data_IF_607821969741
#
_entry.id   IF_607821969741
#
_cell.length_a   1.000
_cell.length_b   1.000
_cell.length_c   1.000
_cell.angle_alpha   90.00
_cell.angle_beta   90.00
_cell.angle_gamma   90.00
#
_symmetry.space_group_name_H-M   'P 1'
#
loop_
_entity.id
_entity.type
_entity.pdbx_description
1 polymer ?
#
# COMPACT_ATOMS: atom_id res chain seq x y z
N UNK A 1 -15.27 16.07 10.14
CA UNK A 1 -13.96 16.72 9.00
C UNK A 1 -13.63 15.30 8.35
N UNK A 2 -14.09 15.38 7.43
CA UNK A 2 -13.32 13.92 6.55
C UNK A 2 -12.42 14.49 5.48
N UNK A 3 -11.40 13.68 5.82
CA UNK A 3 -10.01 13.88 5.09
C UNK A 3 -10.07 13.37 3.70
N UNK A 4 -11.10 13.25 3.27
CA UNK A 4 -11.49 13.15 1.61
C UNK A 4 -12.26 14.49 1.08
N UNK A 5 -12.57 15.63 1.35
CA UNK A 5 -13.22 16.48 1.69
C UNK A 5 -12.09 17.34 1.25
N UNK A 6 -10.65 17.24 2.05
CA UNK A 6 -9.61 17.52 1.56
C UNK A 6 -8.86 17.43 0.62
N UNK A 7 -8.80 16.19 0.43
CA UNK A 7 -8.20 15.65 -0.77
C UNK A 7 -9.24 15.87 -2.23
N UNK A 8 -10.48 16.29 -2.02
CA UNK A 8 -11.31 16.10 -3.34
C UNK A 8 -10.83 18.34 -4.13
N UNK A 9 -11.16 18.90 -2.83
CA UNK A 9 -10.50 20.80 -2.93
C UNK A 9 -8.68 20.55 -3.24
N UNK A 10 -8.01 19.78 -2.88
CA UNK A 10 -6.57 19.61 -3.22
C UNK A 10 -6.05 19.27 -4.67
N UNK A 11 -6.66 18.50 -5.68
CA UNK A 11 -6.17 17.77 -6.65
C UNK A 11 -7.03 19.35 -7.63
N UNK A 12 -7.24 20.13 -7.65
CA UNK A 12 -8.32 21.32 -8.80
C UNK A 12 -6.86 22.21 -8.46
N UNK A 13 -6.95 23.05 -6.59
CA UNK A 13 -5.80 23.58 -6.31
C UNK A 13 -4.29 23.70 -6.72
N UNK A 14 -4.05 22.55 -6.74
CA UNK A 14 -2.27 22.10 -6.88
C UNK A 14 -2.36 22.80 -8.96
N UNK A 15 -3.11 21.96 -9.27
CA UNK A 15 -3.28 22.37 -10.99
C UNK A 15 -3.35 24.11 -11.37
N UNK A 16 -4.16 24.42 -10.48
CA UNK A 16 -4.49 26.18 -10.19
C UNK A 16 -3.13 27.17 -9.96
N UNK A 17 -2.53 26.23 -8.65
CA UNK A 17 -1.68 27.11 -8.42
C UNK A 17 0.03 26.66 -8.74
N UNK A 18 -0.05 25.07 -9.64
CA UNK A 18 1.08 25.19 -10.01
C UNK A 18 1.15 25.32 -11.85
N UNK A 19 -0.13 25.43 -12.32
CA UNK A 19 -0.14 25.44 -14.18
C UNK A 19 0.58 24.08 -14.79
N UNK A 20 0.50 22.94 -13.77
CA UNK A 20 1.61 21.62 -14.33
C UNK A 20 0.90 20.87 -15.01
N UNK A 21 0.58 20.48 -16.34
CA UNK A 21 0.15 19.15 -16.81
C UNK A 21 -0.25 17.88 -15.61
N UNK A 22 -1.74 17.87 -16.53
CA UNK A 22 -2.24 16.33 -15.33
C UNK A 22 -0.81 15.00 -14.89
N UNK A 23 -0.33 15.09 -16.23
CA UNK A 23 0.90 13.56 -15.76
C UNK A 23 1.93 14.03 -14.92
N UNK A 24 1.93 15.43 -14.12
CA UNK A 24 3.35 15.69 -13.33
C UNK A 24 2.07 15.47 -12.15
N UNK A 25 1.03 16.45 -12.06
CA UNK A 25 -0.03 16.39 -11.09
C UNK A 25 -0.39 16.01 -10.07
N UNK A 26 -0.87 14.61 -10.61
CA UNK A 26 -1.11 12.93 -10.27
C UNK A 26 -0.51 12.48 -9.27
N UNK A 27 1.12 12.63 -10.03
CA UNK A 27 2.50 11.91 -9.41
C UNK A 27 2.89 12.55 -8.15
N UNK A 28 2.80 13.89 -8.37
CA UNK A 28 2.95 14.88 -7.44
C UNK A 28 2.28 15.01 -5.95
N UNK A 29 0.80 14.67 -6.06
CA UNK A 29 -0.01 14.67 -4.74
C UNK A 29 0.19 13.48 -4.29
N UNK A 30 0.16 12.55 -5.22
CA UNK A 30 0.80 10.92 -4.44
C UNK A 30 1.76 10.56 -3.64
N UNK A 31 3.03 11.53 -4.09
CA UNK A 31 3.62 11.63 -3.41
C UNK A 31 3.92 12.48 -2.02
N UNK A 32 3.59 13.49 -2.15
CA UNK A 32 3.30 14.18 -1.10
C UNK A 32 2.32 13.80 0.08
N UNK A 33 1.03 13.40 -0.49
CA UNK A 33 -0.12 12.50 0.34
C UNK A 33 1.03 11.20 0.75
N UNK A 34 1.66 10.64 0.51
CA UNK A 34 2.55 9.31 0.80
C UNK A 34 3.72 9.55 1.78
N UNK A 35 4.21 11.07 1.59
CA UNK A 35 5.13 11.37 2.11
C UNK A 35 4.97 11.73 3.63
N UNK A 36 3.33 12.64 3.59
CA UNK A 36 3.16 12.85 5.14
C UNK A 36 2.75 11.64 6.57
N UNK A 37 2.11 10.86 5.44
CA UNK A 37 1.33 9.68 6.32
C UNK A 37 2.43 8.58 6.35
N UNK A 38 3.46 8.42 4.96
CA UNK A 38 3.59 6.78 5.12
C UNK A 38 5.67 7.62 5.60
N UNK A 39 6.16 8.46 5.91
CA UNK A 39 7.21 8.84 6.55
C UNK A 39 6.93 8.79 8.33
N UNK A 40 6.56 9.58 9.04
CA UNK A 40 6.39 9.50 10.45
C UNK A 40 5.73 7.27 10.97
N UNK A 41 5.39 6.81 9.97
CA UNK A 41 4.98 5.15 10.54
C UNK A 41 5.85 4.69 9.83
N UNK A 42 6.51 4.72 8.89
CA UNK A 42 7.51 3.68 8.66
C UNK A 42 8.98 4.31 9.68
N UNK A 43 9.30 5.61 10.71
CA UNK A 43 9.98 5.85 11.54
C UNK A 43 9.40 5.14 12.71
N UNK A 44 8.24 5.12 13.15
CA UNK A 44 7.83 4.73 13.98
C UNK A 44 8.06 2.82 13.97
N UNK A 45 7.60 2.46 13.35
CA UNK A 45 7.52 1.01 12.64
C UNK A 45 9.03 0.08 12.79
N UNK A 46 10.07 1.43 12.12
CA UNK A 46 11.05 0.94 12.26
C UNK A 46 12.28 1.30 13.94
N UNK A 47 11.49 2.47 14.59
CA UNK A 47 11.85 2.35 16.16
C UNK A 47 11.29 1.23 16.36
N UNK A 48 10.45 0.78 16.50
CA UNK A 48 9.76 -0.47 17.31
C UNK A 48 10.53 -1.84 16.44
N UNK A 49 10.51 -2.21 15.59
CA UNK A 49 11.78 -3.26 15.22
C UNK A 49 13.14 -2.81 15.89
N UNK A 50 14.11 -1.84 15.71
CA UNK A 50 15.02 -1.33 16.84
C UNK A 50 15.34 -1.68 18.31
N UNK A 51 13.89 -1.25 19.04
CA UNK A 51 13.75 -1.58 19.77
C UNK A 51 13.88 -3.44 20.73
N UNK A 52 13.07 -4.33 19.51
CA UNK A 52 12.77 -5.85 19.21
C UNK A 52 14.40 -6.03 19.58
N UNK A 53 15.06 -5.83 18.34
CA UNK A 53 16.43 -6.03 18.24
C UNK A 53 17.26 -6.29 19.50
N UNK A 54 16.94 -5.13 20.24
CA UNK A 54 17.71 -5.48 21.57
C UNK A 54 17.01 -6.55 22.57
N UNK A 55 16.14 -6.32 22.45
CA UNK A 55 15.72 -7.51 23.29
C UNK A 55 16.11 -9.20 22.92
N UNK A 56 15.98 -9.54 21.64
CA UNK A 56 16.23 -10.30 20.98
C UNK A 56 17.45 -11.50 21.92
N UNK A 57 18.29 -10.94 22.07
CA UNK A 57 19.49 -11.69 23.28
C UNK A 57 19.01 -12.92 24.29
N UNK A 58 17.84 -11.78 24.86
CA UNK A 58 16.92 -12.03 25.85
C UNK A 58 16.05 -13.28 26.06
N UNK A 59 15.67 -13.58 24.17
CA UNK A 59 14.86 -14.73 23.67
C UNK A 59 15.72 -15.54 23.41
N UNK A 60 17.01 -15.36 22.92
CA UNK A 60 17.91 -16.48 22.80
C UNK A 60 18.18 -17.04 23.75
N UNK A 61 19.22 -16.43 25.06
CA UNK A 61 18.99 -17.16 26.54
C UNK A 61 18.10 -17.43 26.93
N UNK A 62 16.57 -17.39 26.49
CA UNK A 62 15.38 -17.99 27.33
C UNK A 62 15.14 -19.42 26.53
N UNK A 63 15.66 -19.76 25.37
CA UNK A 63 15.30 -20.58 24.63
C UNK A 63 16.27 -21.70 24.59
N UNK A 64 17.58 -21.35 25.46
CA UNK A 64 18.62 -21.96 25.59
C UNK A 64 18.76 -22.72 27.03
N UNK A 65 18.00 -21.81 28.04
CA UNK A 65 17.59 -22.08 29.47
C UNK A 65 16.41 -23.03 29.50
N UNK A 66 15.72 -22.79 28.66
CA UNK A 66 14.12 -23.60 28.31
C UNK A 66 14.45 -25.30 27.87
N UNK A 67 15.44 -25.08 26.83
CA UNK A 67 15.66 -26.41 25.85
C UNK A 67 16.42 -27.64 27.35
N UNK A 68 17.71 -26.69 27.60
CA UNK A 68 18.43 -27.55 28.99
C UNK A 68 17.04 -28.51 29.74
N UNK A 69 16.12 -27.38 30.50
CA UNK A 69 15.61 -27.81 31.37
C UNK A 69 14.18 -28.95 30.59
N UNK A 70 13.94 -28.62 29.18
CA UNK A 70 12.88 -30.24 29.14
C UNK A 70 14.03 -31.10 28.89
N UNK A 71 14.82 -31.26 27.83
CA UNK A 71 16.27 -32.68 27.96
C UNK A 71 16.27 -32.76 28.74
N UNK A 72 16.44 -32.23 29.93
CA UNK A 72 17.32 -32.87 31.41
C UNK A 72 15.50 -33.38 32.16
N UNK A 73 14.86 -33.46 32.10
CA UNK A 73 13.24 -33.87 32.40
C UNK A 73 13.00 -35.24 31.33
N UNK A 74 14.04 -35.02 29.79
CA UNK A 74 13.34 -36.18 29.31
C UNK A 74 11.99 -36.28 28.42
N UNK A 75 11.30 -34.97 27.88
CA UNK A 75 10.25 -34.52 27.65
C UNK A 75 10.25 -34.97 25.94
N UNK A 76 9.17 -36.29 25.29
CA UNK A 76 8.94 -35.85 23.84
C UNK A 76 8.54 -34.40 23.72
N UNK A 77 8.84 -34.50 22.14
CA UNK A 77 8.72 -32.89 21.24
C UNK A 77 9.11 -32.06 22.02
N UNK A 78 10.56 -32.35 22.48
CA UNK A 78 11.27 -30.80 22.95
C UNK A 78 11.18 -29.75 22.57
N UNK A 79 11.67 -29.69 21.52
CA UNK A 79 11.81 -28.71 20.39
C UNK A 79 10.30 -27.71 20.08
N UNK A 80 9.54 -28.38 20.08
CA UNK A 80 7.63 -27.71 20.03
C UNK A 80 7.52 -27.32 21.32
N UNK A 81 7.76 -27.81 22.50
CA UNK A 81 7.33 -27.02 23.68
C UNK A 81 8.30 -26.05 24.00
N UNK A 82 9.38 -26.21 23.56
CA UNK A 82 10.23 -24.65 23.87
C UNK A 82 10.13 -23.70 22.88
N UNK A 83 9.64 -23.97 21.92
CA UNK A 83 8.81 -22.91 20.88
C UNK A 83 7.68 -22.20 21.46
N UNK A 84 7.03 -23.07 22.01
CA UNK A 84 5.78 -22.95 22.50
C UNK A 84 6.19 -21.90 23.83
N UNK A 85 6.77 -22.70 24.75
CA UNK A 85 6.92 -21.69 26.26
C UNK A 85 7.34 -20.57 25.48
N UNK A 86 8.69 -20.44 25.18
CA UNK A 86 9.58 -19.54 24.67
C UNK A 86 8.53 -18.41 24.09
N UNK A 87 7.92 -18.47 23.22
CA UNK A 87 6.37 -17.54 22.65
C UNK A 87 5.16 -16.57 23.64
N UNK A 88 5.43 -18.01 24.34
CA UNK A 88 4.66 -17.44 25.50
C UNK A 88 5.51 -16.55 26.40
N UNK A 89 6.31 -16.81 26.76
CA UNK A 89 7.50 -15.83 27.72
C UNK A 89 7.62 -14.93 27.06
N UNK A 90 8.30 -14.82 26.27
CA UNK A 90 8.77 -13.44 25.13
C UNK A 90 7.41 -12.37 25.14
N UNK A 91 6.12 -12.98 24.72
CA UNK A 91 5.40 -12.16 24.34
C UNK A 91 4.94 -11.25 25.47
N UNK A 92 4.86 -11.75 26.62
CA UNK A 92 4.83 -11.49 28.04
C UNK A 92 5.99 -10.46 28.42
N UNK A 93 7.19 -10.66 27.95
CA UNK A 93 8.22 -9.78 28.20
C UNK A 93 8.41 -8.41 27.45
N UNK A 94 8.13 -9.00 26.10
CA UNK A 94 7.93 -7.56 25.39
C UNK A 94 6.77 -6.83 25.28
N UNK A 95 5.75 -7.25 26.02
CA UNK A 95 4.47 -6.32 26.88
C UNK A 95 5.22 -5.77 28.08
N UNK A 96 5.80 -6.16 29.24
CA UNK A 96 6.51 -5.81 29.90
C UNK A 96 7.38 -4.54 29.40
N UNK A 97 8.30 -4.80 28.47
CA UNK A 97 9.00 -3.48 28.05
C UNK A 97 8.22 -2.87 26.91
N UNK A 98 6.82 -2.49 26.98
CA UNK A 98 5.83 -1.67 26.26
C UNK A 98 5.79 -1.69 24.58
N UNK A 99 6.54 -2.46 24.23
CA UNK A 99 6.65 -3.41 22.40
C UNK A 99 5.55 -4.09 22.20
N UNK A 100 4.39 -2.82 21.66
CA UNK A 100 3.67 -3.64 21.50
C UNK A 100 3.40 -4.23 19.95
N UNK A 101 3.19 -5.72 19.98
CA UNK A 101 3.01 -6.13 18.34
C UNK A 101 2.25 -5.78 17.47
N UNK A 102 0.79 -6.22 18.16
CA UNK A 102 -0.15 -5.92 17.29
C UNK A 102 -0.05 -4.16 16.97
N UNK A 103 0.43 -3.10 17.27
CA UNK A 103 0.11 -2.28 16.62
C UNK A 103 1.22 -1.61 15.76
N UNK A 104 2.25 -2.52 15.92
CA UNK A 104 3.46 -2.49 14.46
C UNK A 104 2.22 -2.89 12.76
N UNK A 105 1.63 -4.22 13.32
CA UNK A 105 0.36 -4.29 11.93
C UNK A 105 -0.05 -3.65 11.52
N UNK A 106 -0.55 -2.67 12.04
CA UNK A 106 -1.79 -1.70 11.92
C UNK A 106 -1.69 -0.81 10.84
N UNK A 107 0.46 -0.26 10.56
CA UNK A 107 0.83 0.71 10.05
C UNK A 107 0.31 0.26 8.62
N UNK A 108 0.75 -0.93 8.11
CA UNK A 108 0.56 -0.81 6.40
C UNK A 108 -0.95 -0.65 6.51
N UNK A 109 -1.94 -1.19 7.15
CA UNK A 109 -3.24 -0.99 6.90
C UNK A 109 -4.16 0.38 6.82
N UNK A 110 -3.56 1.37 7.90
CA UNK A 110 -4.27 2.50 8.11
C UNK A 110 -4.03 3.60 6.78
N UNK A 111 -2.80 3.17 5.89
CA UNK A 111 -2.90 4.32 4.71
C UNK A 111 -3.55 3.10 3.26
N UNK A 112 -4.30 2.16 3.44
CA UNK A 112 -5.22 1.81 2.85
C UNK A 112 -6.24 2.75 2.32
N UNK A 113 -7.12 2.94 2.92
CA UNK A 113 -8.54 4.22 2.74
C UNK A 113 -8.08 5.27 2.44
N UNK A 114 -7.14 5.88 2.72
CA UNK A 114 -6.65 7.07 1.73
C UNK A 114 -6.22 6.28 0.33
N UNK A 115 -5.69 5.57 0.38
CA UNK A 115 -4.91 5.03 -1.60
C UNK A 115 -6.56 4.86 -1.89
N UNK A 116 -7.08 4.35 -1.52
CA UNK A 116 -8.26 4.18 -2.24
C UNK A 116 -9.31 5.12 -2.24
N UNK A 117 -9.50 6.04 -1.22
CA UNK A 117 -9.88 6.94 -2.05
C UNK A 117 -9.56 8.39 -2.60
N UNK A 118 -8.81 8.13 -2.80
CA UNK A 118 -7.77 8.67 -3.83
C UNK A 118 -7.84 8.15 -5.08
N UNK A 119 -8.00 6.60 -5.08
CA UNK A 119 -7.86 6.26 -6.64
C UNK A 119 -8.98 6.49 -7.02
N UNK A 120 -10.08 6.43 -5.73
CA UNK A 120 -11.67 6.46 -6.43
C UNK A 120 -11.99 8.02 -6.81
N UNK A 121 -11.41 8.97 -6.46
CA UNK A 121 -11.76 10.19 -6.84
C UNK A 121 -11.13 10.15 -8.28
N UNK A 122 -9.75 9.72 -8.63
CA UNK A 122 -9.22 9.90 -10.04
C UNK A 122 -10.07 9.09 -10.60
N UNK A 123 -10.84 7.84 -10.58
CA UNK A 123 -12.02 7.26 -11.12
C UNK A 123 -12.85 7.70 -11.76
N UNK A 124 -13.19 8.65 -10.53
CA UNK A 124 -14.80 9.42 -10.89
C UNK A 124 -14.12 10.71 -12.06
N UNK A 125 -13.00 10.88 -11.71
CA UNK A 125 -12.66 12.02 -12.98
C UNK A 125 -12.40 11.75 -13.98
N UNK A 126 -12.06 9.96 -14.16
CA UNK A 126 -12.03 9.27 -15.66
C UNK A 126 -13.52 9.02 -15.99
N UNK A 127 -14.90 8.91 -15.07
CA UNK A 127 -16.03 9.27 -15.90
C UNK A 127 -16.40 7.84 -15.37
N UNK A 128 -15.30 6.89 -14.43
CA UNK A 128 -15.86 5.73 -13.96
C UNK A 128 -17.29 5.82 -12.98
N UNK A 129 -17.88 4.71 -12.81
CA UNK A 129 -19.63 4.58 -11.83
C UNK A 129 -18.86 4.33 -10.70
N UNK A 130 -19.05 5.34 -9.60
CA UNK A 130 -19.09 5.17 -8.57
C UNK A 130 -19.22 3.84 -7.71
N UNK A 131 -17.96 3.15 -7.13
CA UNK A 131 -17.65 2.39 -6.54
C UNK A 131 -18.24 2.17 -5.15
N UNK A 132 -17.84 0.66 -4.57
CA UNK A 132 -18.63 0.11 -3.49
C UNK A 132 -17.77 1.18 -2.04
N UNK A 133 -16.71 1.29 -2.33
CA UNK A 133 -16.03 2.54 -1.34
C UNK A 133 -16.92 4.08 -0.94
N UNK A 134 -17.10 4.05 -2.81
CA UNK A 134 -17.88 5.63 -2.23
C UNK A 134 -19.23 5.25 -1.93
N UNK A 135 -19.78 4.47 -2.21
CA UNK A 135 -20.73 4.02 -1.44
C UNK A 135 -20.89 4.12 -0.12
N UNK A 136 -20.15 3.29 0.56
CA UNK A 136 -19.95 3.17 1.64
C UNK A 136 -19.58 3.97 3.06
N UNK A 137 -18.60 5.24 2.35
CA UNK A 137 -18.08 6.53 2.99
C UNK A 137 -18.77 7.25 2.41
N UNK A 138 -19.79 7.65 1.61
CA UNK A 138 -20.65 8.48 1.27
C UNK A 138 -22.29 8.63 1.43
N UNK A 139 -21.67 7.35 2.46
CA UNK A 139 -23.81 7.04 2.59
C UNK A 139 -23.96 6.27 1.84
N UNK A 140 -24.98 4.95 1.67
CA UNK A 140 -26.13 3.93 1.14
C UNK A 140 -27.05 4.93 1.54
N UNK A 141 -26.91 6.49 1.10
CA UNK A 141 -28.66 6.98 1.13
C UNK A 141 -28.96 7.34 -0.04
N UNK A 142 -30.26 6.20 -0.03
CA UNK A 142 -30.94 6.41 -0.83
C UNK A 142 -30.84 6.28 -2.57
N UNK A 143 -30.79 5.09 -2.67
CA UNK A 143 -30.70 4.71 -4.47
C UNK A 143 -32.40 4.48 -4.51
N UNK A 144 -33.24 5.72 -5.04
CA UNK A 144 -34.19 5.98 -5.41
C UNK A 144 -34.21 4.85 -7.09
N UNK A 145 -35.27 4.04 -6.85
CA UNK A 145 -35.41 3.20 -7.99
C UNK A 145 -36.15 3.50 -9.70
N UNK A 146 -35.51 4.62 -10.38
CA UNK A 146 -35.73 4.38 -11.43
C UNK A 146 -35.88 3.32 -12.36
N UNK A 147 -37.00 3.11 -12.65
CA UNK A 147 -37.43 1.65 -13.40
C UNK A 147 -36.40 1.04 -14.57
N UNK A 148 -36.43 -0.06 -14.24
CA UNK A 148 -36.25 -1.28 -15.22
C UNK A 148 -35.56 -1.20 -16.56
N UNK A 149 -33.99 -1.32 -17.36
CA UNK A 149 -34.46 -2.76 -17.69
C UNK A 149 -33.39 -3.56 -17.82
N UNK A 150 -33.03 -4.42 -16.73
CA UNK A 150 -31.97 -5.72 -16.85
C UNK A 150 -32.34 -6.48 -18.14
N UNK A 151 -31.31 -6.51 -18.37
CA UNK A 151 -30.99 -8.11 -18.95
C UNK A 151 -29.21 -8.46 -18.57
N UNK A 152 -29.26 -9.63 -17.71
CA UNK A 152 -28.17 -10.42 -17.71
C UNK A 152 -27.44 -10.94 -18.90
N UNK A 153 -25.83 -10.85 -18.75
CA UNK A 153 -25.34 -12.47 -19.13
C UNK A 153 -24.03 -11.82 -19.11
N UNK A 154 -22.77 -13.14 -19.32
CA UNK A 154 -21.00 -13.02 -19.15
C UNK A 154 -21.29 -13.37 -20.28
N UNK A 155 -19.52 -12.63 -20.48
CA UNK A 155 -18.66 -13.61 -21.24
C UNK A 155 -18.79 -12.76 -22.74
N UNK A 156 -17.34 -12.75 -23.42
CA UNK A 156 -16.88 -13.20 -24.85
C UNK A 156 -17.09 -12.07 -26.18
N UNK A 157 -15.85 -11.96 -26.48
CA UNK A 157 -15.37 -12.13 -28.11
C UNK A 157 -16.31 -10.78 -28.47
N UNK A 158 -15.14 -10.04 -29.17
CA UNK A 158 -14.14 -9.98 -30.31
C UNK A 158 -15.05 -9.40 -31.57
N UNK A 159 -14.32 -9.20 -32.35
CA UNK A 159 -14.61 -8.75 -34.08
C UNK A 159 -15.60 -7.99 -34.51
N UNK A 160 -14.69 -6.46 -35.39
CA UNK A 160 -14.83 -6.33 -36.62
C UNK A 160 -15.84 -5.23 -37.37
N UNK A 161 -15.19 -4.02 -37.90
CA UNK A 161 -15.27 -3.78 -39.36
C UNK A 161 -17.24 -2.86 -39.68
N UNK A 162 -16.64 -1.79 -40.03
CA UNK A 162 -16.97 -1.30 -41.04
C UNK A 162 -18.21 -0.07 -41.14
N UNK A 163 -17.58 1.52 -42.01
CA UNK A 163 -18.19 1.72 -43.46
C UNK A 163 -19.23 3.22 -42.32
N UNK A 164 -18.30 4.26 -42.72
CA UNK A 164 -18.64 5.22 -43.14
C UNK A 164 -19.14 5.56 -44.60
N UNK A 165 -19.95 6.78 -44.80
CA UNK A 165 -19.50 8.33 -44.96
C UNK A 165 -20.84 8.80 -44.96
N UNK A 166 -20.43 10.39 -45.17
CA UNK A 166 -20.85 11.69 -45.42
C UNK A 166 -21.69 13.14 -44.94
N UNK A 167 -21.03 13.86 -44.55
CA UNK A 167 -20.68 15.25 -45.35
C UNK A 167 -22.27 15.97 -45.13
N UNK A 168 -22.90 17.36 -44.95
CA UNK A 168 -21.93 18.70 -44.80
C UNK A 168 -22.37 19.57 -43.99
N UNK A 169 -21.66 20.71 -43.74
CA UNK A 169 -21.53 22.38 -43.93
C UNK A 169 -22.75 22.85 -43.29
N UNK A 170 -22.49 23.59 -42.04
CA UNK A 170 -22.34 25.39 -42.18
C UNK A 170 -23.36 25.99 -42.61
N UNK A 171 -23.34 27.64 -42.02
CA UNK A 171 -25.00 28.23 -40.63
C UNK A 171 -25.53 29.56 -41.48
N UNK A 172 -26.26 30.25 -40.90
CA UNK A 172 -25.32 31.08 -40.25
C UNK A 172 -25.85 32.46 -39.03
N UNK A 173 -25.33 33.28 -38.54
CA UNK A 173 -25.66 34.66 -38.07
C UNK A 173 -26.41 34.91 -36.41
N UNK A 174 -25.76 35.48 -35.24
CA UNK A 174 -25.68 36.82 -35.29
C UNK A 174 -26.70 36.84 -34.97
N UNK A 175 -26.39 37.51 -33.49
CA UNK A 175 -27.16 39.15 -32.67
C UNK A 175 -26.27 39.51 -31.20
N UNK A 176 -25.98 40.58 -31.12
CA UNK A 176 -25.43 41.27 -30.25
C UNK A 176 -25.77 42.38 -29.75
N UNK A 177 -26.09 42.17 -28.17
CA UNK A 177 -26.07 44.03 -27.25
C UNK A 177 -25.91 43.26 -25.67
N UNK A 178 -25.15 44.08 -24.75
CA UNK A 178 -24.74 44.25 -23.69
C UNK A 178 -25.60 45.83 -23.31
N UNK A 179 -25.67 46.35 -21.88
CA UNK A 179 -24.69 46.10 -21.05
C UNK A 179 -25.56 46.50 -19.50
N UNK A 180 -24.14 46.49 -18.51
CA UNK A 180 -24.74 47.39 -16.97
C UNK A 180 -25.73 46.47 -16.32
N UNK A 181 -25.20 45.57 -15.03
CA UNK A 181 -25.41 46.60 -13.64
C UNK A 181 -24.29 45.84 -12.48
N UNK A 182 -23.39 46.78 -12.54
CA UNK A 182 -22.15 46.21 -11.42
C UNK A 182 -22.52 46.84 -10.24
N UNK A 183 -23.44 45.93 -9.09
CA UNK A 183 -23.76 46.07 -8.08
C UNK A 183 -24.18 44.95 -6.95
N UNK A 184 -23.32 43.94 -6.98
CA UNK A 184 -23.81 42.85 -5.76
C UNK A 184 -22.83 42.26 -5.31
N UNK A 185 -21.36 43.31 -5.14
CA UNK A 185 -20.11 42.38 -4.58
C UNK A 185 -20.44 42.73 -3.30
N UNK A 186 -21.49 41.83 -2.50
CA UNK A 186 -21.35 42.05 -1.03
C UNK A 186 -22.66 40.14 -0.93
N UNK A 187 -22.03 39.25 -1.17
CA UNK A 187 -22.92 38.16 -0.66
C UNK A 187 -22.03 37.22 -1.21
N UNK A 188 -20.55 37.61 -0.82
CA UNK A 188 -19.26 36.09 -0.53
C UNK A 188 -19.90 35.38 1.08
N UNK A 189 -19.93 34.09 0.82
CA UNK A 189 -20.30 33.13 1.52
C UNK A 189 -21.54 32.75 1.20
N UNK A 190 -21.57 31.09 0.82
CA UNK A 190 -21.77 29.94 1.04
C UNK A 190 -23.67 30.30 -0.45
N UNK A 191 -22.89 30.20 -1.44
CA UNK A 191 -23.53 29.30 -2.80
C UNK A 191 -23.14 27.40 -2.60
N UNK A 192 -23.88 26.82 -2.82
CA UNK A 192 -24.29 25.11 -2.90
C UNK A 192 -23.44 24.15 -3.47
N UNK A 193 -22.22 24.55 -3.66
CA UNK A 193 -21.41 24.24 -4.73
C UNK A 193 -20.84 22.66 -4.62
N UNK A 194 -21.52 22.09 -3.10
CA UNK A 194 -20.67 21.35 -2.72
C UNK A 194 -21.00 19.59 -2.79
N UNK A 195 -22.27 19.62 -3.80
CA UNK A 195 -22.39 17.86 -4.19
C UNK A 195 -22.83 18.25 -5.87
N UNK A 196 -22.30 19.01 -6.40
CA UNK A 196 -22.18 18.44 -8.13
C UNK A 196 -21.34 17.10 -8.29
N UNK A 197 -22.02 15.91 -9.17
CA UNK A 197 -21.42 14.73 -9.23
C UNK A 197 -19.88 15.36 -9.61
N UNK A 198 -18.68 14.30 -9.42
CA UNK A 198 -17.30 14.82 -10.02
C UNK A 198 -17.52 14.17 -11.41
N UNK A 199 -18.38 15.20 -12.31
CA UNK A 199 -18.24 14.99 -13.81
C UNK A 199 -16.95 14.87 -14.60
N UNK A 200 -16.85 13.92 -15.33
CA UNK A 200 -15.87 13.41 -16.34
C UNK A 200 -14.87 14.92 -16.65
N UNK A 201 -13.47 14.42 -16.41
CA UNK A 201 -12.97 16.07 -15.94
C UNK A 201 -12.12 16.16 -17.75
N UNK A 202 -12.73 17.08 -19.02
CA UNK A 202 -12.25 16.78 -20.24
C UNK A 202 -10.69 17.40 -20.15
N UNK A 203 -10.08 18.06 -19.18
CA UNK A 203 -8.31 18.33 -19.55
C UNK A 203 -7.81 17.11 -19.70
N UNK A 204 -8.28 15.99 -19.00
CA UNK A 204 -7.69 14.95 -18.64
C UNK A 204 -6.87 14.27 -20.15
N UNK A 205 -8.17 14.33 -20.83
CA UNK A 205 -8.24 13.40 -22.52
C UNK A 205 -6.91 14.36 -22.91
N UNK A 206 -6.16 15.41 -22.90
CA UNK A 206 -5.42 16.41 -23.39
C UNK A 206 -4.31 16.44 -21.97
N UNK A 207 -4.10 15.65 -20.83
CA UNK A 207 -3.16 16.24 -20.32
C UNK A 207 -2.14 15.44 -19.84
N UNK A 208 -1.53 14.19 -21.01
CA UNK A 208 -0.87 13.26 -21.24
C UNK A 208 0.45 13.24 -21.77
N UNK A 209 1.51 13.01 -21.89
CA UNK A 209 2.74 13.08 -22.36
C UNK A 209 3.15 11.76 -22.72
N UNK A 210 4.37 11.63 -23.29
CA UNK A 210 5.09 10.54 -23.95
C UNK A 210 4.19 9.54 -24.79
N UNK A 211 4.02 8.40 -24.49
CA UNK A 211 3.28 7.11 -25.55
C UNK A 211 1.46 7.15 -24.84
N UNK A 212 1.14 7.94 -23.74
CA UNK A 212 -0.10 8.14 -23.42
C UNK A 212 -0.50 9.58 -23.77
N UNK A 213 -0.82 10.24 -24.41
CA UNK A 213 -1.40 11.36 -24.48
C UNK A 213 -2.54 12.06 -24.01
N UNK A 214 -3.50 10.91 -24.09
CA UNK A 214 -4.52 10.57 -23.37
C UNK A 214 -4.76 10.13 -21.84
N UNK A 215 -5.13 10.45 -20.69
CA UNK A 215 -5.23 9.70 -19.41
C UNK A 215 -6.34 8.74 -18.99
N UNK A 216 -7.28 8.87 -19.82
CA UNK A 216 -8.80 8.45 -19.91
C UNK A 216 -8.34 7.46 -20.35
N UNK A 217 -7.89 6.95 -21.72
CA UNK A 217 -7.53 5.98 -22.63
C UNK A 217 -7.07 4.44 -21.74
N UNK A 218 -6.65 3.38 -21.79
CA UNK A 218 -6.19 2.19 -21.30
C UNK A 218 -4.66 3.00 -21.89
N UNK A 219 -3.77 2.16 -21.63
CA UNK A 219 -1.97 2.17 -21.84
C UNK A 219 -1.88 1.36 -23.25
N UNK A 220 -2.12 1.57 -24.08
CA UNK A 220 -1.37 1.27 -25.38
C UNK A 220 -0.43 -0.20 -25.60
N UNK A 221 0.70 0.33 -24.57
CA UNK A 221 1.58 -0.50 -24.45
C UNK A 221 1.81 -1.61 -23.22
N UNK A 222 0.85 -1.26 -22.63
CA UNK A 222 0.63 -1.92 -20.80
C UNK A 222 1.99 -1.46 -20.22
N UNK A 223 2.45 -0.45 -20.49
CA UNK A 223 4.06 -0.27 -19.64
C UNK A 223 3.62 -0.37 -18.36
N UNK A 224 2.51 0.75 -17.85
CA UNK A 224 2.01 1.14 -16.70
C UNK A 224 1.52 0.02 -15.98
N UNK A 225 0.64 -0.44 -16.24
CA UNK A 225 0.21 -2.15 -15.92
C UNK A 225 1.43 -3.05 -14.95
N UNK A 226 2.11 -3.00 -15.97
CA UNK A 226 3.25 -4.07 -15.98
C UNK A 226 4.47 -3.47 -14.69
N UNK A 227 4.65 -2.42 -15.13
CA UNK A 227 5.33 -1.17 -13.83
C UNK A 227 5.10 -1.24 -12.74
N UNK A 228 3.22 -0.93 -12.43
CA UNK A 228 2.92 -1.03 -11.38
C UNK A 228 2.91 -2.33 -10.75
N UNK A 229 2.92 -3.67 -11.46
CA UNK A 229 2.60 -4.43 -10.73
C UNK A 229 4.26 -5.00 -10.14
N UNK A 230 5.18 -4.99 -11.18
CA UNK A 230 7.11 -4.70 -10.77
C UNK A 230 7.33 -4.32 -9.88
N UNK A 231 6.15 -2.86 -9.29
CA UNK A 231 6.80 -1.88 -8.34
C UNK A 231 6.33 -2.72 -6.60
N UNK A 232 4.90 -2.90 -7.39
CA UNK A 232 4.15 -3.95 -6.20
C UNK A 232 5.50 -5.08 -5.33
N UNK A 233 5.04 -6.01 -6.35
CA UNK A 233 6.63 -6.63 -6.12
C UNK A 233 7.78 -7.07 -5.20
N UNK A 234 8.55 -5.29 -5.43
CA UNK A 234 9.92 -4.81 -5.19
C UNK A 234 9.50 -4.43 -3.99
N UNK A 235 8.29 -4.22 -3.97
CA UNK A 235 7.44 -3.69 -2.18
C UNK A 235 7.35 -4.78 -1.46
N UNK A 236 6.89 -5.74 -1.74
CA UNK A 236 6.04 -6.51 -0.82
C UNK A 236 7.73 -8.25 -1.09
N UNK A 237 8.54 -7.96 -1.52
CA UNK A 237 9.74 -8.80 -1.26
C UNK A 237 10.82 -8.47 -0.50
N UNK A 238 10.97 -9.24 0.52
CA UNK A 238 11.40 -9.66 1.70
C UNK A 238 13.28 -9.34 1.31
N UNK A 239 13.70 -8.06 1.60
CA UNK A 239 15.04 -8.18 1.72
C UNK A 239 16.37 -8.87 1.76
N UNK A 240 15.79 -10.08 3.12
CA UNK A 240 16.34 -11.09 3.49
C UNK A 240 16.39 -12.25 3.11
N UNK A 241 17.80 -12.74 2.42
CA UNK A 241 17.47 -14.61 1.64
C UNK A 241 17.12 -15.22 2.81
N UNK A 242 17.10 -15.04 3.59
CA UNK A 242 16.46 -16.25 4.76
C UNK A 242 15.26 -16.06 4.78
N UNK A 243 14.47 -15.18 4.56
CA UNK A 243 12.73 -14.42 4.71
C UNK A 243 12.18 -14.89 3.27
N UNK A 244 13.45 -14.63 2.31
CA UNK A 244 13.22 -15.16 0.80
C UNK A 244 13.03 -16.35 0.00
N UNK A 245 14.18 -17.18 1.12
CA UNK A 245 14.01 -18.63 1.30
C UNK A 245 12.45 -19.42 1.60
N UNK A 246 12.57 -18.93 2.75
CA UNK A 246 11.17 -19.08 3.74
C UNK A 246 9.77 -18.99 2.83
N UNK A 247 9.86 -17.63 1.58
CA UNK A 247 8.50 -17.72 0.92
C UNK A 247 8.32 -19.19 -0.01
N UNK A 248 9.75 -19.22 -0.73
CA UNK A 248 9.87 -20.42 -1.77
C UNK A 248 9.61 -20.79 -1.08
N UNK A 249 9.72 -21.56 0.58
CA UNK A 249 9.62 -22.60 0.71
C UNK A 249 10.90 -23.81 0.71
N UNK A 250 11.91 -22.92 0.31
CA UNK A 250 13.40 -23.27 0.26
C UNK A 250 14.21 -23.59 1.92
N UNK A 251 14.63 -24.75 1.89
CA UNK A 251 15.43 -24.89 3.43
C UNK A 251 16.17 -23.87 3.50
N UNK A 252 16.51 -24.00 4.84
CA UNK A 252 17.67 -22.60 5.43
C UNK A 252 18.92 -23.25 5.23
N UNK A 253 19.89 -21.76 4.51
CA UNK A 253 21.04 -22.16 3.99
C UNK A 253 21.94 -23.16 5.19
N UNK A 254 22.54 -24.10 4.97
CA UNK A 254 23.54 -24.75 5.62
C UNK A 254 24.37 -23.82 6.47
N UNK A 255 24.72 -23.64 8.05
CA UNK A 255 25.70 -23.06 8.60
C UNK A 255 24.33 -21.57 9.22
N UNK A 256 23.41 -21.46 8.67
CA UNK A 256 22.74 -20.00 9.41
C UNK A 256 21.47 -20.92 10.29
N UNK A 257 22.63 -20.71 11.79
CA UNK A 257 22.25 -21.01 12.97
C UNK A 257 21.76 -20.06 13.32
N UNK A 258 20.64 -18.93 12.50
CA UNK A 258 19.75 -17.85 13.14
C UNK A 258 18.71 -19.09 13.80
N UNK A 259 18.79 -19.04 14.94
CA UNK A 259 17.70 -19.66 15.73
C UNK A 259 16.81 -18.73 15.60
N UNK A 260 15.50 -18.61 14.47
CA UNK A 260 14.35 -18.13 14.64
C UNK A 260 13.55 -18.25 16.02
N UNK A 261 14.35 -17.59 17.22
CA UNK A 261 13.57 -17.45 18.38
C UNK A 261 13.03 -16.08 18.70
N UNK A 262 12.22 -15.81 17.94
CA UNK A 262 11.08 -14.79 17.74
C UNK A 262 9.91 -15.03 17.44
N UNK A 263 9.44 -15.58 17.26
CA UNK A 263 7.81 -16.13 16.19
C UNK A 263 8.18 -16.07 15.22
N UNK A 264 8.62 -17.84 15.00
CA UNK A 264 7.89 -18.42 13.39
C UNK A 264 6.71 -17.76 12.88
N UNK A 265 7.00 -16.97 11.85
CA UNK A 265 5.99 -16.58 10.93
C UNK A 265 4.91 -17.65 10.97
N UNK A 266 3.60 -16.93 11.66
CA UNK A 266 2.74 -17.88 11.43
C UNK A 266 2.57 -18.71 10.01
N UNK A 267 2.17 -19.80 9.85
CA UNK A 267 2.11 -19.88 8.75
C UNK A 267 0.75 -19.31 7.60
N UNK A 268 -0.04 -19.20 8.25
CA UNK A 268 -1.39 -17.66 7.65
C UNK A 268 -0.57 -16.76 7.50
N UNK A 269 0.59 -15.67 8.13
CA UNK A 269 1.21 -15.12 7.49
C UNK A 269 2.28 -15.05 6.78
N UNK A 270 3.14 -16.17 6.32
CA UNK A 270 3.05 -16.55 4.92
C UNK A 270 2.52 -16.71 3.82
N UNK A 271 1.19 -17.75 4.17
CA UNK A 271 0.24 -17.81 3.39
C UNK A 271 -0.38 -16.55 2.92
N UNK A 272 -0.41 -15.13 3.42
CA UNK A 272 -1.28 -14.49 3.10
C UNK A 272 0.26 -13.81 2.00
N UNK A 273 0.86 -13.48 2.54
CA UNK A 273 2.37 -12.92 1.55
C UNK A 273 2.57 -13.41 0.50
N UNK A 274 2.72 -14.98 0.12
CA UNK A 274 2.89 -15.59 -0.92
C UNK A 274 1.10 -15.25 -2.13
N UNK A 275 0.06 -15.07 -1.26
CA UNK A 275 -1.51 -14.56 -1.99
C UNK A 275 -0.80 -13.38 -2.33
N UNK A 276 -0.29 -12.11 -1.16
CA UNK A 276 -0.51 -10.95 -2.09
C UNK A 276 0.87 -10.96 -3.16
N UNK A 277 1.52 -11.68 -3.07
CA UNK A 277 2.76 -11.60 -3.95
C UNK A 277 1.99 -12.49 -5.26
N UNK A 278 1.14 -13.32 -5.31
CA UNK A 278 0.29 -13.97 -6.54
C UNK A 278 -0.38 -12.79 -6.87
N UNK A 279 -1.16 -12.27 -6.32
CA UNK A 279 -2.13 -10.76 -6.51
C UNK A 279 -1.17 -10.08 -7.27
N UNK A 280 -0.10 -8.77 -6.25
CA UNK A 280 0.50 -8.07 -6.87
C UNK A 280 0.99 -8.77 -8.45
N UNK A 281 1.29 -9.88 -8.81
CA UNK A 281 1.75 -9.94 -9.86
C UNK A 281 0.43 -10.15 -11.19
N UNK A 282 -0.68 -10.82 -10.53
CA UNK A 282 -1.66 -10.70 -11.12
C UNK A 282 -2.57 -9.11 -11.55
N UNK A 283 -2.31 -8.18 -10.82
CA UNK A 283 -2.83 -6.68 -10.79
C UNK A 283 -2.69 -6.35 -12.58
N UNK A 284 -1.12 -6.58 -12.67
CA UNK A 284 -0.67 -6.43 -14.62
C UNK A 284 -1.78 -6.28 -15.18
N UNK A 285 -2.03 -7.35 -15.69
CA UNK A 285 -3.07 -8.58 -16.43
C UNK A 285 -4.56 -8.23 -16.35
N UNK A 286 -5.11 -7.76 -15.31
CA UNK A 286 -6.12 -7.80 -14.37
C UNK A 286 -6.67 -6.28 -14.68
N UNK A 287 -5.74 -5.13 -14.42
CA UNK A 287 -5.84 -3.68 -15.09
C UNK A 287 -5.62 -2.92 -16.11
N UNK A 288 -5.12 -4.33 -17.26
CA UNK A 288 -4.57 -3.52 -18.46
C UNK A 288 -5.80 -2.52 -18.95
N UNK A 289 -6.95 -2.56 -18.95
CA UNK A 289 -8.08 -1.97 -19.51
C UNK A 289 -8.45 -0.84 -18.83
N UNK A 290 -7.52 -1.04 -17.53
CA UNK A 290 -7.95 0.65 -16.81
C UNK A 290 -7.27 1.72 -17.37
N UNK A 291 -7.99 2.94 -17.14
CA UNK A 291 -6.88 4.45 -17.39
C UNK A 291 -5.78 4.54 -17.04
N UNK A 292 -4.92 5.17 -17.69
CA UNK A 292 -3.61 5.92 -17.74
C UNK A 292 -3.41 6.02 -16.46
N UNK A 293 -4.60 7.21 -16.03
CA UNK A 293 -3.86 7.73 -14.78
C UNK A 293 -4.19 7.57 -13.74
N UNK A 294 -4.92 5.97 -13.16
CA UNK A 294 -4.95 5.33 -12.66
C UNK A 294 -3.17 4.99 -12.30
N UNK A 295 -2.99 4.14 -13.10
CA UNK A 295 -1.96 3.82 -13.22
C UNK A 295 -0.34 4.16 -12.56
N UNK A 296 -0.84 6.42 -13.32
CA UNK A 296 0.16 6.84 -12.45
C UNK A 296 0.58 7.15 -11.87
N UNK A 297 -0.84 7.52 -11.13
CA UNK A 297 -1.25 7.76 -9.46
C UNK A 297 -0.33 6.01 -8.56
N UNK A 298 -1.26 5.27 -8.95
CA UNK A 298 -0.70 3.79 -8.14
C UNK A 298 1.25 3.53 -8.42
N UNK A 299 1.70 3.30 -8.89
CA UNK A 299 3.16 3.55 -9.59
C UNK A 299 3.55 4.88 -8.58
N UNK A 300 3.35 5.55 -8.70
CA UNK A 300 3.81 6.62 -8.14
C UNK A 300 4.11 6.88 -6.50
N UNK A 301 2.86 5.95 -5.71
CA UNK A 301 2.22 6.02 -4.81
C UNK A 301 3.18 4.52 -3.93
N UNK A 302 3.23 3.90 -4.78
CA UNK A 302 4.17 2.74 -4.36
C UNK A 302 5.85 2.82 -4.47
N UNK A 303 6.36 3.46 -5.67
CA UNK A 303 7.76 4.59 -5.69
C UNK A 303 7.62 4.90 -4.38
N UNK A 304 7.41 5.98 -4.35
CA UNK A 304 6.96 7.14 -3.38
C UNK A 304 7.13 5.94 -1.71
N UNK A 305 6.46 5.13 -1.55
CA UNK A 305 6.70 4.01 -0.16
C UNK A 305 7.56 3.57 0.06
N UNK A 306 8.57 2.28 -1.13
CA UNK A 306 9.89 2.08 -1.63
C UNK A 306 10.58 2.79 -1.21
N UNK A 307 10.85 4.62 -1.59
CA UNK A 307 12.00 5.03 -1.11
C UNK A 307 11.95 5.59 0.15
N UNK A 308 10.65 6.21 0.82
CA UNK A 308 10.69 6.17 2.26
C UNK A 308 10.77 4.59 3.09
N UNK A 309 10.54 3.94 3.10
CA UNK A 309 10.80 1.98 3.31
C UNK A 309 12.25 2.12 3.69
N UNK A 310 12.76 1.95 2.13
CA UNK A 310 14.03 1.53 1.88
C UNK A 310 15.42 3.06 2.85
N UNK A 311 14.90 4.38 3.09
CA UNK A 311 15.39 5.64 2.85
C UNK A 311 15.97 5.24 4.49
N UNK A 312 14.38 5.14 4.85
CA UNK A 312 14.05 5.12 6.58
C UNK A 312 15.26 3.90 7.18
N UNK A 313 15.25 2.68 6.42
CA UNK A 313 16.07 1.56 7.17
C UNK A 313 17.65 1.79 6.64
N UNK A 314 17.99 2.25 5.85
CA UNK A 314 19.35 3.28 5.17
C UNK A 314 20.08 4.02 6.43
N UNK A 315 18.55 5.28 6.73
CA UNK A 315 19.31 6.45 7.89
C UNK A 315 18.57 5.37 9.17
N UNK A 316 18.10 4.63 9.54
CA UNK A 316 18.24 4.29 10.74
C UNK A 316 18.35 2.86 10.82
N UNK A 317 19.52 2.31 11.05
CA UNK A 317 19.94 0.36 10.63
C UNK A 317 19.63 0.04 12.34
N UNK A 318 18.96 -1.27 11.69
CA UNK A 318 18.77 -1.90 12.73
C UNK A 318 19.75 -2.60 13.32
N UNK A 319 19.89 -2.69 14.90
CA UNK A 319 21.71 -3.26 15.12
C UNK A 319 21.75 -4.31 14.80
N UNK A 320 22.70 -4.59 14.12
CA UNK A 320 23.13 -6.22 13.92
C UNK A 320 23.73 -7.04 15.23
N UNK A 321 23.30 -7.88 16.06
CA UNK A 321 23.69 -8.62 17.24
C UNK A 321 24.79 -8.74 17.36
N UNK A 322 25.73 -8.89 17.82
CA UNK A 322 27.09 -9.31 18.73
C UNK A 322 26.91 -10.61 18.89
N UNK A 323 25.85 -10.94 19.84
CA UNK A 323 25.50 -11.91 20.31
C UNK A 323 25.54 -13.52 19.35
N UNK A 324 27.02 -13.98 19.50
CA UNK A 324 26.71 -15.80 18.79
C UNK A 324 26.02 -16.73 19.88
N UNK A 325 25.58 -17.91 19.08
CA UNK A 325 24.88 -18.48 20.03
C UNK A 325 26.27 -19.14 20.80
N UNK A 326 26.33 -19.34 22.46
CA UNK A 326 27.52 -20.28 22.66
C UNK A 326 27.49 -22.05 22.05
N UNK A 327 29.03 -21.44 21.63
CA UNK A 327 29.03 -23.30 20.64
C UNK A 327 29.28 -24.66 21.73
N UNK A 328 28.26 -24.66 22.96
CA UNK A 328 28.30 -25.91 23.37
C UNK A 328 29.58 -26.48 24.38
N UNK A 329 31.00 -26.03 23.98
CA UNK A 329 32.23 -26.83 24.64
C UNK A 329 32.36 -25.44 25.21
N UNK A 330 32.09 -25.09 26.36
CA UNK A 330 32.56 -24.34 27.56
C UNK A 330 32.22 -25.31 28.71
N UNK A 331 33.47 -25.76 28.53
CA UNK A 331 33.73 -27.10 29.66
C UNK A 331 33.03 -26.53 30.60
N UNK A 332 32.43 -26.82 31.69
CA UNK A 332 32.15 -26.51 33.15
C UNK A 332 33.70 -26.57 33.80
N UNK A 333 33.97 -26.04 33.80
CA UNK A 333 35.72 -25.66 34.97
C UNK A 333 34.85 -24.78 35.91
N UNK A 334 34.44 -25.42 36.84
CA UNK A 334 33.76 -25.11 38.37
C UNK A 334 35.43 -24.75 38.68
N UNK A 335 36.20 -23.30 38.80
CA UNK A 335 37.46 -23.22 39.75
C UNK A 335 36.92 -23.81 41.14
N UNK A 336 36.97 -24.35 41.75
CA UNK A 336 37.20 -25.01 43.72
C UNK A 336 37.91 -22.98 44.11
N UNK A 337 36.89 -22.95 45.60
CA UNK A 337 37.52 -21.67 45.77
C UNK A 337 38.85 -22.58 46.45
N UNK A 338 40.00 -20.97 46.14
CA UNK A 338 41.58 -21.06 46.64
C UNK A 338 41.19 -21.19 48.44
N UNK A 339 41.67 -23.09 49.19
CA UNK A 339 41.67 -22.76 50.54
C UNK A 339 42.72 -21.42 51.10
#
# INVERSE_FOLDING_TARGET
MSLTSTSASFHPGVHEVTATPWFISLPLVAVVVSAIIRTPLALYTNSVQRRKAKLYPLVQAQYAQIGLGLRRKAVPNVMERVTRAVKTRSKKMFTAFAVNETRSLWGGLISLPVFLGNLEVIRTMCGGPRGLLGSLLYGWQGRDPAPTTASDTASTSAAASSTAPNTSLEPPAADLSSPTDISELASTTASPEVLNPLTLEPSFASGGCLWFPDLLAPDTYHILPFAVSGLLLMHLVPETEADLRSLFGMRPKAGSRNIVIAGGRSRGSLALRRLLMVTAVAIGPVTMDMPVALHLYWASSVGCSLIVTKGVRRLLPIPRMPVKACSGLEIPLIRPKPN
#
